data_IF_967441978115
#
_entry.id   IF_967441978115
#
_cell.length_a   1.000
_cell.length_b   1.000
_cell.length_c   1.000
_cell.angle_alpha   90.00
_cell.angle_beta   90.00
_cell.angle_gamma   90.00
#
_symmetry.space_group_name_H-M   'P 1'
#
loop_
_entity.id
_entity.type
_entity.pdbx_description
1 polymer ?
#
# COMPACT_ATOMS: atom_id res chain seq x y z
N UNK A 1 6.96 -14.02 -38.29
CA UNK A 1 6.85 -14.78 -37.13
C UNK A 1 6.38 -13.44 -36.26
N UNK A 2 5.41 -13.31 -35.33
CA UNK A 2 5.42 -12.52 -34.48
C UNK A 2 5.95 -12.81 -33.43
N UNK A 3 6.96 -12.40 -32.91
CA UNK A 3 7.55 -12.89 -31.59
C UNK A 3 6.89 -12.22 -30.62
N UNK A 4 5.27 -13.13 -29.93
CA UNK A 4 5.14 -12.94 -28.67
C UNK A 4 5.94 -12.63 -27.47
N UNK A 5 6.70 -11.68 -27.41
CA UNK A 5 7.86 -11.26 -26.44
C UNK A 5 7.02 -10.86 -25.09
N UNK A 6 6.35 -11.88 -24.19
CA UNK A 6 5.21 -11.22 -23.01
C UNK A 6 7.00 -10.96 -21.77
N UNK A 7 7.73 -9.46 -22.09
CA UNK A 7 8.54 -9.23 -21.83
C UNK A 7 8.23 -8.60 -20.39
N UNK A 8 8.08 -9.71 -19.27
CA UNK A 8 8.02 -9.53 -17.74
C UNK A 8 8.93 -8.15 -17.62
N UNK A 9 8.31 -6.69 -18.08
CA UNK A 9 9.29 -5.80 -17.93
C UNK A 9 9.34 -5.62 -16.16
N UNK A 10 8.78 -5.78 -15.23
CA UNK A 10 8.70 -5.00 -13.89
C UNK A 10 8.70 -6.36 -13.05
N UNK A 11 9.15 -6.79 -11.41
CA UNK A 11 9.25 -7.92 -10.86
C UNK A 11 7.92 -8.42 -10.51
N UNK A 12 7.01 -7.53 -10.72
CA UNK A 12 5.48 -7.65 -10.28
C UNK A 12 5.26 -8.26 -11.22
N UNK A 13 5.33 -8.54 -12.64
CA UNK A 13 4.96 -9.31 -13.80
C UNK A 13 4.65 -10.64 -14.22
N UNK A 14 5.88 -11.34 -13.05
CA UNK A 14 6.07 -12.58 -13.38
C UNK A 14 4.47 -13.30 -12.33
N UNK A 15 3.71 -12.26 -11.46
CA UNK A 15 2.71 -12.81 -11.05
C UNK A 15 1.72 -12.04 -11.25
N UNK A 16 0.48 -13.43 -12.04
CA UNK A 16 -0.43 -12.85 -12.95
C UNK A 16 -1.63 -11.85 -12.08
N UNK A 17 -1.50 -12.25 -10.69
CA UNK A 17 -2.33 -11.80 -9.93
C UNK A 17 -1.55 -10.27 -9.40
N UNK A 18 -0.62 -10.20 -9.17
CA UNK A 18 0.06 -9.40 -8.53
C UNK A 18 0.26 -7.94 -10.02
N UNK A 19 1.04 -8.71 -10.90
CA UNK A 19 0.54 -7.73 -12.03
C UNK A 19 -0.71 -6.46 -12.45
N UNK A 20 -1.86 -7.41 -12.17
CA UNK A 20 -2.96 -6.77 -11.99
C UNK A 20 -3.49 -6.22 -11.42
N UNK A 21 -3.50 -6.68 -9.72
CA UNK A 21 -3.18 -5.74 -8.51
C UNK A 21 -2.38 -4.25 -8.70
N UNK A 22 -1.36 -4.60 -9.24
CA UNK A 22 -0.64 -3.38 -9.60
C UNK A 22 -0.73 -2.14 -10.27
N UNK A 23 -1.19 -2.89 -11.49
CA UNK A 23 -2.13 -2.23 -12.96
C UNK A 23 -3.55 -1.37 -12.47
N UNK A 24 -4.31 -1.67 -11.17
CA UNK A 24 -5.55 -1.58 -10.75
C UNK A 24 -4.92 -0.65 -9.16
N UNK A 25 -3.91 -0.75 -8.93
CA UNK A 25 -3.15 0.52 -7.88
C UNK A 25 -2.84 1.78 -9.03
N UNK A 26 -2.19 1.31 -9.49
CA UNK A 26 -1.55 2.67 -10.73
C UNK A 26 -2.78 3.60 -11.65
N UNK A 27 -3.90 3.03 -11.57
CA UNK A 27 -5.00 3.57 -11.80
C UNK A 27 -5.92 4.22 -10.90
N UNK A 28 -5.81 3.83 -9.78
CA UNK A 28 -6.56 4.41 -8.69
C UNK A 28 -6.28 5.59 -8.35
N UNK A 29 -7.28 6.55 -7.30
CA UNK A 29 -7.12 7.74 -6.55
C UNK A 29 -5.22 7.76 -6.11
N UNK A 30 -4.85 8.83 -5.68
CA UNK A 30 -3.78 9.33 -4.89
C UNK A 30 -4.61 9.09 -3.01
N UNK A 31 -5.46 9.14 -2.82
CA UNK A 31 -6.02 8.72 -1.45
C UNK A 31 -6.11 7.34 -1.46
N UNK A 32 -6.64 6.66 -2.36
CA UNK A 32 -6.55 4.75 -2.51
C UNK A 32 -5.54 4.67 -2.40
N UNK A 33 -4.73 5.03 -3.38
CA UNK A 33 -3.31 4.13 -3.64
C UNK A 33 -2.63 4.39 -2.05
N UNK A 34 -2.83 5.49 -1.36
CA UNK A 34 -2.34 5.59 -0.20
C UNK A 34 -2.54 4.92 0.94
N UNK A 35 -4.11 4.63 1.14
CA UNK A 35 -4.51 3.90 1.89
C UNK A 35 -4.26 2.46 1.45
N UNK A 36 -4.20 2.05 0.40
CA UNK A 36 -4.14 0.57 -0.06
C UNK A 36 -2.43 -0.01 0.36
N UNK A 37 -1.53 1.02 0.23
CA UNK A 37 -0.40 0.93 0.75
C UNK A 37 -0.12 0.82 2.19
N UNK A 38 -0.68 1.42 2.95
CA UNK A 38 -0.89 1.56 4.45
C UNK A 38 -1.30 0.12 4.79
N UNK A 39 -2.47 -0.30 4.43
CA UNK A 39 -2.79 -1.83 4.75
C UNK A 39 -1.85 -2.65 4.19
N UNK A 40 -1.08 -2.61 3.00
CA UNK A 40 0.11 -3.20 2.78
C UNK A 40 1.24 -3.46 3.72
N UNK A 41 1.37 -2.67 3.95
CA UNK A 41 2.78 -2.57 5.36
C UNK A 41 2.73 -3.00 6.06
N UNK A 42 1.31 -2.75 6.65
CA UNK A 42 0.75 -3.44 8.14
C UNK A 42 0.32 -4.88 8.19
N UNK A 43 -0.13 -5.62 6.71
CA UNK A 43 0.08 -6.95 6.45
C UNK A 43 1.57 -7.53 6.55
N UNK A 44 2.19 -6.67 6.13
CA UNK A 44 3.52 -7.18 5.96
C UNK A 44 4.21 -7.35 7.09
N UNK A 45 4.13 -6.24 7.80
CA UNK A 45 4.42 -6.07 9.27
C UNK A 45 4.19 -7.45 10.21
N UNK A 46 2.86 -7.43 10.23
CA UNK A 46 1.62 -8.88 10.99
C UNK A 46 2.42 -9.74 10.59
N UNK A 47 2.51 -10.20 9.43
CA UNK A 47 3.14 -11.21 9.03
C UNK A 47 4.99 -11.83 9.78
N UNK A 48 5.76 -10.50 9.93
CA UNK A 48 7.12 -10.88 10.10
C UNK A 48 6.90 -10.81 11.40
N UNK A 49 5.87 -9.87 12.19
CA UNK A 49 5.60 -10.45 13.97
C UNK A 49 4.89 -12.24 13.70
N UNK A 50 4.47 -12.68 13.02
CA UNK A 50 3.63 -13.76 13.27
C UNK A 50 4.64 -14.97 13.09
N UNK A 51 5.65 -14.38 11.82
CA UNK A 51 6.52 -15.31 11.94
C UNK A 51 7.82 -15.75 12.59
N UNK A 52 8.10 -14.49 13.36
CA UNK A 52 8.81 -14.09 14.71
C UNK A 52 10.28 -13.54 14.10
N UNK A 53 10.67 -12.98 12.65
CA UNK A 53 11.46 -12.04 12.20
C UNK A 53 11.73 -11.04 13.02
N UNK A 54 10.22 -10.29 12.99
CA UNK A 54 10.18 -8.70 14.25
C UNK A 54 10.04 -9.13 15.10
N UNK A 55 10.82 -8.84 16.36
CA UNK A 55 11.01 -9.32 17.44
C UNK A 55 10.91 -7.68 18.04
N UNK A 56 11.21 -7.01 17.92
CA UNK A 56 11.22 -5.43 18.52
C UNK A 56 10.67 -4.54 17.29
N UNK A 57 10.19 -3.06 18.11
CA UNK A 57 9.37 -1.59 17.28
C UNK A 57 10.91 -1.32 16.28
N UNK A 58 12.18 -1.41 16.52
CA UNK A 58 13.47 -1.13 16.09
C UNK A 58 13.45 -2.03 14.45
N UNK A 59 13.39 -3.21 14.84
CA UNK A 59 13.50 -4.32 13.55
C UNK A 59 11.94 -3.91 12.52
N UNK A 60 10.68 -3.33 13.20
CA UNK A 60 10.01 -2.73 12.05
C UNK A 60 10.10 -1.35 11.63
N UNK A 61 10.95 -0.61 12.15
CA UNK A 61 11.31 0.49 11.79
C UNK A 61 12.58 0.57 10.85
N UNK A 62 13.73 -0.39 11.09
CA UNK A 62 14.51 -0.55 10.11
C UNK A 62 14.10 -0.98 8.85
N UNK A 63 13.21 -1.82 8.76
CA UNK A 63 12.09 -2.50 7.72
C UNK A 63 11.53 -1.35 6.66
N UNK A 64 10.77 -0.33 7.50
CA UNK A 64 10.31 0.80 6.91
C UNK A 64 11.02 1.90 6.51
N UNK A 65 12.01 2.03 6.85
CA UNK A 65 13.23 2.80 6.99
C UNK A 65 14.20 2.46 5.53
N UNK A 66 14.69 1.51 5.10
CA UNK A 66 15.17 0.71 4.12
C UNK A 66 14.68 0.58 3.08
N UNK A 67 13.21 0.69 2.77
CA UNK A 67 12.04 1.40 1.79
C UNK A 67 11.70 2.25 1.66
N UNK A 68 12.79 3.49 2.01
CA UNK A 68 12.98 4.91 1.51
C UNK A 68 14.59 5.36 0.97
N UNK A 69 14.53 3.72 0.49
CA UNK A 69 16.43 4.05 -0.38
C UNK A 69 15.82 4.94 -1.43
N UNK A 70 15.86 5.92 -1.93
CA UNK A 70 15.89 7.10 -3.12
C UNK A 70 16.61 6.27 -4.09
N UNK A 71 15.86 5.19 -4.72
CA UNK A 71 15.97 5.09 -6.39
C UNK A 71 15.24 6.62 -7.07
N UNK A 72 15.95 7.37 -7.74
CA UNK A 72 15.47 8.13 -7.83
C UNK A 72 13.58 7.99 -9.09
N UNK A 73 12.76 9.11 -8.78
CA UNK A 73 11.69 9.66 -9.55
C UNK A 73 10.96 8.56 -10.71
N UNK A 74 11.64 7.32 -11.23
CA UNK A 74 11.82 6.91 -12.00
C UNK A 74 9.88 5.82 -12.74
N UNK A 75 9.80 5.58 -11.49
CA UNK A 75 8.61 4.34 -11.71
C UNK A 75 7.24 5.88 -11.09
N UNK A 76 6.07 5.10 -11.43
CA UNK A 76 4.77 5.36 -11.07
C UNK A 76 4.25 5.75 -9.27
N UNK A 77 4.91 4.33 -8.93
CA UNK A 77 4.76 4.46 -7.21
C UNK A 77 5.96 5.74 -6.63
N UNK A 78 7.21 5.59 -7.40
CA UNK A 78 8.06 6.65 -6.46
C UNK A 78 7.33 7.96 -6.54
N UNK A 79 6.37 8.35 -6.40
CA UNK A 79 5.86 9.66 -6.63
C UNK A 79 5.62 10.34 -5.09
N UNK A 80 4.93 9.17 -4.14
CA UNK A 80 4.63 9.03 -3.18
C UNK A 80 5.43 8.24 -1.91
N UNK A 81 5.91 8.77 -0.92
CA UNK A 81 6.85 8.26 0.36
C UNK A 81 6.28 7.02 0.63
N UNK A 82 4.58 6.78 0.86
CA UNK A 82 4.11 5.71 1.41
C UNK A 82 3.70 4.34 0.45
N UNK A 83 3.73 4.80 -0.69
CA UNK A 83 2.73 3.90 -1.53
C UNK A 83 4.36 3.57 -2.17
N UNK A 84 5.89 4.26 -2.33
CA UNK A 84 6.94 3.45 -2.33
C UNK A 84 7.44 2.88 -1.53
N UNK A 85 7.01 3.12 -0.08
CA UNK A 85 7.63 2.05 0.80
C UNK A 85 6.83 0.64 0.62
N UNK A 86 6.19 0.65 0.71
CA UNK A 86 4.44 -0.19 0.50
C UNK A 86 5.23 -1.28 -0.67
N UNK A 87 5.40 -0.88 -1.86
CA UNK A 87 6.44 -1.50 -3.41
C UNK A 87 7.36 -2.28 -2.36
N UNK A 88 8.20 -1.30 -2.06
CA UNK A 88 9.65 -1.97 -1.78
C UNK A 88 9.70 -2.79 -1.08
N UNK A 89 9.05 -2.60 0.43
CA UNK A 89 8.44 -3.33 1.42
C UNK A 89 8.09 -5.12 0.74
N UNK A 90 7.23 -4.95 -0.28
CA UNK A 90 6.77 -6.12 -0.97
C UNK A 90 7.83 -6.49 -1.71
N UNK A 91 8.57 -5.87 -2.54
CA UNK A 91 9.72 -6.50 -3.33
C UNK A 91 10.64 -6.98 -2.36
N UNK A 92 10.86 -6.86 -1.14
CA UNK A 92 12.00 -7.33 -0.36
C UNK A 92 11.81 -8.53 0.30
N UNK A 93 10.40 -9.21 0.34
CA UNK A 93 9.42 -9.89 0.68
C UNK A 93 9.66 -11.80 0.38
N UNK A 94 9.74 -12.83 1.25
CA UNK A 94 10.05 -14.13 0.14
C UNK A 94 8.39 -13.66 -0.94
N UNK A 95 8.88 -14.98 -2.42
CA UNK A 95 7.76 -15.33 -3.18
C UNK A 95 6.47 -15.53 -2.48
N UNK A 96 6.87 -16.61 -1.46
CA UNK A 96 5.52 -17.84 -0.75
C UNK A 96 4.53 -16.22 -0.21
N UNK A 97 5.31 -15.05 0.86
CA UNK A 97 4.83 -13.96 0.86
C UNK A 97 4.18 -13.15 0.07
N UNK A 98 4.95 -12.82 -1.02
CA UNK A 98 4.35 -12.00 -1.69
C UNK A 98 3.34 -12.17 -2.88
N UNK A 99 3.02 -14.37 -3.11
CA UNK A 99 1.59 -14.37 -3.68
C UNK A 99 0.61 -14.33 -2.54
N UNK A 100 0.92 -14.43 -1.47
CA UNK A 100 -0.08 -14.48 0.11
C UNK A 100 -0.47 -12.64 0.16
N UNK A 101 0.11 -11.89 0.39
CA UNK A 101 -0.13 -10.31 0.05
C UNK A 101 -0.51 -10.03 -1.38
N UNK A 102 -0.22 -10.47 -2.74
CA UNK A 102 -0.94 -10.40 -4.12
C UNK A 102 -2.67 -10.62 -3.93
N UNK A 103 -3.00 -11.92 -2.89
CA UNK A 103 -4.28 -11.78 -2.76
C UNK A 103 -4.89 -11.37 -2.02
N UNK A 104 -4.58 -10.81 -0.87
CA UNK A 104 -4.94 -9.85 -0.10
C UNK A 104 -5.64 -8.47 -0.48
N UNK A 105 -4.41 -8.06 -1.10
CA UNK A 105 -4.58 -6.51 -2.53
C UNK A 105 -5.61 -6.76 -3.38
N UNK A 106 -5.67 -8.19 -3.69
CA UNK A 106 -6.77 -8.38 -4.81
C UNK A 106 -8.18 -8.21 -3.92
N UNK A 107 -8.50 -8.85 -3.04
CA UNK A 107 -9.60 -9.05 -2.05
C UNK A 107 -9.53 -7.34 -1.63
N UNK A 108 -8.51 -6.52 -1.09
CA UNK A 108 -8.81 -5.27 -0.62
C UNK A 108 -9.65 -4.29 -2.20
N UNK A 109 -9.01 -4.59 -3.16
CA UNK A 109 -9.68 -3.94 -4.09
C UNK A 109 -11.11 -4.45 -4.42
N UNK A 110 -11.16 -5.81 -4.04
CA UNK A 110 -12.63 -6.22 -4.44
C UNK A 110 -13.91 -5.65 -3.40
N UNK A 111 -13.10 -5.77 -2.47
CA UNK A 111 -13.68 -4.93 -1.48
C UNK A 111 -14.36 -3.57 -1.55
N UNK A 112 -12.96 -2.59 -1.77
CA UNK A 112 -13.27 -1.41 -2.35
C UNK A 112 -14.42 -1.02 -3.56
N UNK A 113 -14.71 -1.73 -4.01
CA UNK A 113 -15.55 -1.96 -5.57
C UNK A 113 -16.87 -2.37 -4.96
N UNK A 114 -17.21 -3.38 -3.76
CA UNK A 114 -18.45 -3.48 -3.41
C UNK A 114 -18.76 -2.45 -2.23
N UNK A 115 -17.93 -1.63 -1.69
CA UNK A 115 -17.99 -0.95 -0.64
C UNK A 115 -18.23 0.50 -1.38
N UNK A 116 -18.59 0.97 -2.70
CA UNK A 116 -19.36 1.67 -3.22
C UNK A 116 -20.90 2.00 -3.00
N UNK A 117 -21.38 1.04 -2.59
CA UNK A 117 -22.94 1.48 -2.18
C UNK A 117 -23.16 1.50 -0.81
N UNK A 118 -22.39 2.21 0.03
CA UNK A 118 -22.67 2.22 1.35
C UNK A 118 -22.35 3.76 2.27
N UNK A 119 -21.85 4.56 1.10
CA UNK A 119 -21.40 6.08 1.75
C UNK A 119 -22.55 6.69 1.92
N UNK A 120 -22.79 6.40 3.47
CA UNK A 120 -23.88 7.92 4.38
C UNK A 120 -23.37 7.82 5.22
N UNK A 121 -22.43 8.82 5.14
CA UNK A 121 -22.08 10.58 5.70
C UNK A 121 -22.35 10.31 7.66
N UNK A 122 -21.22 10.38 7.96
CA UNK A 122 -20.79 10.74 9.07
C UNK A 122 -20.42 12.46 8.40
N UNK A 123 -20.85 13.18 8.46
CA UNK A 123 -20.34 14.95 9.15
C UNK A 123 -21.40 15.13 10.40
N UNK A 124 -21.08 14.95 11.93
CA UNK A 124 -21.10 15.80 12.92
C UNK A 124 -20.09 15.10 13.67
N UNK A 125 -19.03 15.83 14.02
CA UNK A 125 -19.21 17.14 15.37
C UNK A 125 -18.32 17.85 15.10
N UNK A 126 -18.07 19.16 14.24
CA UNK A 126 -17.35 20.29 14.72
C UNK A 126 -17.83 21.57 16.08
N UNK A 127 -17.82 20.25 17.08
CA UNK A 127 -18.18 21.48 18.06
C UNK A 127 -17.03 22.71 18.09
N UNK A 128 -17.71 23.49 18.18
CA UNK A 128 -17.45 24.81 18.27
C UNK A 128 -16.79 25.20 19.80
N UNK A 129 -15.11 25.19 19.86
CA UNK A 129 -14.64 26.09 21.35
C UNK A 129 -15.17 27.50 21.11
N UNK A 130 -15.39 27.53 22.04
CA UNK A 130 -16.00 29.61 22.27
C UNK A 130 -14.80 29.93 22.18
N UNK A 131 -14.77 31.60 21.04
CA UNK A 131 -13.73 32.32 21.33
C UNK A 131 -14.26 33.32 22.56
N UNK A 132 -14.00 32.91 23.81
CA UNK A 132 -14.56 33.78 24.98
C UNK A 132 -13.21 34.92 25.07
N UNK A 133 -14.06 35.85 24.15
CA UNK A 133 -13.52 37.33 24.40
C UNK A 133 -14.15 37.59 25.83
N UNK A 134 -12.83 37.78 27.05
CA UNK A 134 -13.43 38.84 27.71
C UNK A 134 -12.55 40.01 27.70
N UNK A 135 -12.67 40.96 27.09
CA UNK A 135 -11.94 42.12 27.23
C UNK A 135 -12.17 43.03 28.96
N UNK A 136 -10.75 43.25 29.56
CA UNK A 136 -10.68 44.38 30.17
C UNK A 136 -9.20 44.47 30.74
#
# INVERSE_FOLDING_TARGET
MKEEKTEYRRWYDKDPILSKTMKVLQTSTDEDQIRMSINLIKIIIEHNIESKSFTSIEDIMEAVNEGVIEKGNARWYDIDNTVRTAIQMLENCSEEMRSKIAKKMADMIVEKFNTSDDDKQEDDDLDELDSDDDDE
#
